data_IF_413453758328
#
_entry.id   IF_413453758328
#
_cell.length_a   1.000
_cell.length_b   1.000
_cell.length_c   1.000
_cell.angle_alpha   90.00
_cell.angle_beta   90.00
_cell.angle_gamma   90.00
#
_symmetry.space_group_name_H-M   'P 1'
#
loop_
_entity.id
_entity.type
_entity.pdbx_description
1 polymer ?
#
# COMPACT_ATOMS: atom_id res chain seq x y z
N UNK A 1 17.06 -0.44 -0.29
CA UNK A 1 17.36 -1.81 -0.74
C UNK A 1 16.93 -1.90 -1.58
N UNK A 2 16.04 -2.50 -2.05
CA UNK A 2 15.49 -3.34 -3.58
C UNK A 2 14.94 -2.11 -4.45
N UNK A 3 15.19 -0.51 -4.09
CA UNK A 3 15.34 0.17 -4.89
C UNK A 3 16.64 0.45 -5.60
N UNK A 4 17.28 0.31 -5.00
CA UNK A 4 18.91 0.09 -5.22
C UNK A 4 19.28 -0.91 -6.15
N UNK A 5 18.56 -1.86 -5.83
CA UNK A 5 19.10 -3.05 -6.51
C UNK A 5 18.09 -3.35 -8.02
N UNK A 6 16.59 -2.79 -8.39
CA UNK A 6 16.03 -2.69 -9.18
C UNK A 6 17.11 -1.03 -9.89
N UNK A 7 16.99 -0.17 -9.61
CA UNK A 7 17.83 0.59 -10.02
C UNK A 7 18.86 0.42 -11.14
N UNK A 8 20.12 0.55 -10.01
CA UNK A 8 21.72 0.39 -10.54
C UNK A 8 21.89 -1.25 -10.94
N UNK A 9 21.13 -2.34 -10.31
CA UNK A 9 21.55 -4.04 -10.49
C UNK A 9 20.69 -4.08 -11.89
N UNK A 10 19.38 -3.91 -12.08
CA UNK A 10 19.12 -4.07 -13.01
C UNK A 10 19.26 -2.89 -14.80
N UNK A 11 19.84 -1.88 -14.42
CA UNK A 11 20.27 -1.12 -15.38
C UNK A 11 21.75 -1.28 -16.06
N UNK A 12 22.12 -2.92 -15.53
CA UNK A 12 23.60 -3.00 -15.39
C UNK A 12 23.06 -3.86 -16.95
N UNK A 13 21.87 -4.31 -17.11
CA UNK A 13 21.58 -5.51 -18.16
C UNK A 13 20.29 -4.64 -19.36
N UNK A 14 19.37 -3.90 -18.54
CA UNK A 14 18.65 -3.06 -19.61
C UNK A 14 18.77 -1.67 -18.75
N UNK A 15 18.67 -0.37 -19.48
CA UNK A 15 19.06 0.75 -18.60
C UNK A 15 17.39 1.09 -19.01
N UNK A 16 16.53 1.22 -17.19
CA UNK A 16 15.51 1.69 -17.11
C UNK A 16 15.25 2.95 -16.42
N UNK A 17 14.43 3.68 -17.10
CA UNK A 17 14.20 5.15 -16.05
C UNK A 17 13.95 5.07 -14.95
N UNK A 18 13.98 6.16 -14.04
CA UNK A 18 14.47 6.25 -12.47
C UNK A 18 12.64 5.74 -12.15
N UNK A 19 11.26 6.23 -13.03
CA UNK A 19 10.27 6.09 -12.41
C UNK A 19 9.39 4.73 -12.35
N UNK A 20 9.97 4.13 -14.06
CA UNK A 20 9.45 2.50 -13.74
C UNK A 20 10.46 1.86 -12.77
N UNK A 21 11.57 2.28 -12.67
CA UNK A 21 12.49 1.45 -11.52
C UNK A 21 11.52 1.79 -10.04
N UNK A 22 11.53 2.34 -9.83
CA UNK A 22 10.48 3.31 -8.69
C UNK A 22 9.54 2.49 -8.93
N UNK A 23 8.63 1.78 -9.31
CA UNK A 23 7.37 1.56 -9.91
C UNK A 23 7.48 0.43 -9.43
N UNK A 24 8.61 -0.37 -10.13
CA UNK A 24 8.58 -1.93 -10.17
C UNK A 24 9.30 -2.28 -8.35
N UNK A 25 10.16 -1.71 -7.77
CA UNK A 25 10.50 -2.15 -6.68
C UNK A 25 9.32 -1.81 -5.59
N UNK A 26 8.97 -0.72 -5.60
CA UNK A 26 7.44 -0.40 -4.84
C UNK A 26 6.54 -1.30 -4.51
N UNK A 27 6.52 -1.52 -6.39
CA UNK A 27 5.15 -2.45 -6.58
C UNK A 27 5.72 -3.96 -6.34
N UNK A 28 7.07 -4.44 -6.33
CA UNK A 28 7.24 -5.73 -5.59
C UNK A 28 6.61 -5.75 -4.64
N UNK A 29 7.93 -4.73 -3.75
CA UNK A 29 7.67 -4.49 -2.27
C UNK A 29 6.41 -4.65 -1.77
N UNK A 30 4.97 -3.34 -2.56
CA UNK A 30 4.09 -3.43 -1.74
C UNK A 30 3.12 -4.94 -1.89
N UNK A 31 3.65 -5.41 -3.13
CA UNK A 31 2.61 -6.77 -3.47
C UNK A 31 2.63 -7.47 -2.67
N UNK A 32 3.89 -7.94 -2.35
CA UNK A 32 4.09 -8.88 -1.17
C UNK A 32 3.13 -8.89 0.11
N UNK A 33 3.12 -7.28 0.79
CA UNK A 33 2.70 -7.14 1.45
C UNK A 33 0.77 -7.34 1.22
N UNK A 34 0.27 -7.15 0.04
CA UNK A 34 -0.93 -6.53 -0.12
C UNK A 34 -1.20 -8.33 -0.34
N UNK A 35 -0.86 -9.15 -0.94
CA UNK A 35 -0.44 -10.62 -0.84
C UNK A 35 -0.91 -11.27 0.26
N UNK A 36 -0.37 -10.77 1.25
CA UNK A 36 -0.20 -11.33 2.52
C UNK A 36 -1.62 -10.77 3.43
N UNK A 37 -1.77 -9.30 3.34
CA UNK A 37 -3.28 -8.92 3.76
C UNK A 37 -4.10 -9.92 3.00
N UNK A 38 -4.51 -10.02 1.65
CA UNK A 38 -5.55 -10.83 1.05
C UNK A 38 -5.77 -12.54 1.71
N UNK A 39 -4.39 -12.95 2.00
CA UNK A 39 -4.48 -14.47 2.70
C UNK A 39 -4.71 -14.08 3.82
N UNK A 40 -4.48 -13.32 4.81
CA UNK A 40 -5.07 -13.28 5.97
C UNK A 40 -6.54 -12.88 6.02
N UNK A 41 -6.60 -12.10 5.33
CA UNK A 41 -8.81 -12.07 5.43
C UNK A 41 -9.32 -13.09 4.94
N UNK A 42 -8.49 -13.30 4.10
CA UNK A 42 -9.67 -15.12 3.07
C UNK A 42 -9.49 -15.76 4.99
N UNK A 43 -8.39 -15.97 5.26
CA UNK A 43 -8.26 -17.37 6.60
C UNK A 43 -9.02 -16.50 7.95
N UNK A 44 -9.60 -15.49 7.81
CA UNK A 44 -10.32 -14.39 8.81
C UNK A 44 -11.89 -14.78 8.91
N UNK A 45 -12.09 -15.43 7.81
CA UNK A 45 -13.18 -15.92 7.52
C UNK A 45 -13.38 -17.20 8.32
N UNK A 46 -14.91 -17.31 8.99
CA UNK A 46 -15.17 -18.40 9.98
C UNK A 46 -14.72 -19.61 8.90
N UNK A 47 -14.81 -20.53 9.25
CA UNK A 47 -15.00 -21.87 8.19
C UNK A 47 -16.14 -22.72 8.04
N UNK A 48 -17.30 -22.12 8.80
CA UNK A 48 -18.48 -22.32 9.23
C UNK A 48 -18.98 -21.72 7.95
N UNK A 49 -18.98 -20.38 7.26
CA UNK A 49 -19.53 -20.23 6.00
C UNK A 49 -19.04 -20.87 5.03
N UNK A 50 -17.83 -21.45 5.07
CA UNK A 50 -17.32 -22.51 3.70
C UNK A 50 -18.08 -24.05 3.73
N UNK A 51 -18.02 -24.50 5.24
CA UNK A 51 -19.13 -26.18 5.41
C UNK A 51 -21.18 -25.43 5.42
N UNK A 52 -20.98 -24.71 5.71
CA UNK A 52 -22.86 -24.18 5.46
C UNK A 52 -23.13 -24.02 3.73
N UNK A 53 -22.37 -23.50 3.25
CA UNK A 53 -22.33 -22.93 1.53
C UNK A 53 -22.48 -24.58 1.00
N UNK A 54 -21.10 -25.48 1.77
CA UNK A 54 -20.68 -26.66 0.71
C UNK A 54 -22.35 -28.12 1.06
N UNK A 55 -22.86 -27.74 2.47
CA UNK A 55 -23.69 -28.45 2.95
C UNK A 55 -25.43 -28.33 2.06
N UNK A 56 -24.98 -26.81 1.83
CA UNK A 56 -26.53 -26.41 0.74
C UNK A 56 -26.22 -27.05 -0.75
N UNK A 57 -25.62 -27.57 -0.97
CA UNK A 57 -24.48 -27.90 -2.40
C UNK A 57 -23.97 -27.49 -3.48
N UNK A 58 -22.83 -26.09 -2.66
CA UNK A 58 -22.74 -25.03 -3.34
C UNK A 58 -20.91 -25.88 -3.60
N UNK A 59 -20.50 -25.98 -5.24
CA UNK A 59 -19.60 -26.42 -5.30
C UNK A 59 -18.31 -25.07 -4.41
N UNK A 60 -16.79 -25.86 -4.08
CA UNK A 60 -15.96 -25.03 -3.20
C UNK A 60 -15.91 -23.58 -3.78
N UNK A 61 -15.34 -23.74 -5.53
CA UNK A 61 -15.36 -22.34 -6.20
C UNK A 61 -16.48 -21.70 -5.84
N UNK A 62 -17.70 -21.95 -6.41
CA UNK A 62 -18.80 -21.14 -6.17
C UNK A 62 -18.95 -20.41 -4.65
N UNK A 63 -18.87 -21.08 -3.39
CA UNK A 63 -18.99 -21.09 -1.98
C UNK A 63 -17.65 -19.35 -1.92
N UNK A 64 -16.69 -19.93 -2.71
CA UNK A 64 -15.60 -19.30 -2.52
C UNK A 64 -15.87 -17.86 -2.90
N UNK A 65 -16.15 -17.74 -4.40
CA UNK A 65 -16.57 -16.66 -4.75
C UNK A 65 -17.37 -15.83 -4.87
N UNK A 66 -18.59 -16.45 -4.05
CA UNK A 66 -20.49 -15.64 -3.63
C UNK A 66 -20.11 -15.42 -2.03
N UNK A 67 -19.45 -16.23 -1.30
CA UNK A 67 -19.40 -15.97 -0.15
C UNK A 67 -18.21 -15.67 0.89
N UNK A 68 -17.08 -16.51 0.40
CA UNK A 68 -15.94 -15.94 1.28
C UNK A 68 -15.13 -14.45 0.46
N UNK A 69 -15.14 -14.37 -0.45
CA UNK A 69 -14.42 -13.42 -1.43
C UNK A 69 -14.93 -12.39 -1.08
N UNK A 70 -16.66 -12.07 -0.97
CA UNK A 70 -16.51 -10.77 -0.79
C UNK A 70 -16.90 -9.91 0.67
N UNK A 71 -17.07 -11.53 1.94
CA UNK A 71 -16.24 -11.34 3.38
C UNK A 71 -14.53 -10.84 2.90
N UNK A 72 -13.92 -11.84 2.45
CA UNK A 72 -12.79 -10.93 2.86
C UNK A 72 -12.19 -9.79 2.55
N UNK A 73 -12.88 -9.49 1.10
CA UNK A 73 -12.25 -8.22 0.69
C UNK A 73 -12.72 -7.10 1.73
N UNK A 74 -14.37 -7.47 2.10
CA UNK A 74 -14.37 -6.18 3.49
C UNK A 74 -13.58 -5.55 4.36
N UNK A 75 -13.26 -7.52 4.62
CA UNK A 75 -12.45 -7.70 5.95
C UNK A 75 -10.58 -6.75 5.49
N UNK A 76 -10.32 -6.97 4.20
CA UNK A 76 -9.00 -6.68 3.45
C UNK A 76 -9.05 -5.24 3.58
N UNK A 77 -10.46 -4.43 3.31
CA UNK A 77 -10.07 -2.86 3.58
C UNK A 77 -9.67 -2.32 4.10
N UNK A 78 -9.86 -1.93 5.56
CA UNK A 78 -9.00 -1.66 6.35
C UNK A 78 -7.56 -2.14 6.57
N UNK A 79 -6.54 -2.76 6.72
CA UNK A 79 -5.32 -3.36 6.26
C UNK A 79 -4.76 -2.96 4.72
N UNK A 80 -5.54 -2.71 3.91
CA UNK A 80 -5.07 -2.31 2.74
C UNK A 80 -5.10 -0.74 2.59
N UNK A 81 -5.84 0.30 3.55
CA UNK A 81 -6.38 1.46 3.48
C UNK A 81 -4.76 1.88 4.49
N UNK A 82 -3.89 1.02 5.60
CA UNK A 82 -2.95 0.87 6.22
C UNK A 82 -1.86 0.96 5.53
N UNK A 83 -2.20 0.05 4.15
CA UNK A 83 -0.69 -0.48 3.56
C UNK A 83 -0.65 0.86 2.43
N UNK A 84 -1.71 1.54 2.14
CA UNK A 84 -1.63 2.71 1.26
C UNK A 84 -0.92 3.90 2.01
N UNK A 85 -1.24 4.34 3.10
CA UNK A 85 -0.98 5.27 4.07
C UNK A 85 0.98 4.72 4.35
N UNK A 86 1.39 3.72 4.05
CA UNK A 86 3.13 3.03 4.12
C UNK A 86 3.56 3.63 3.13
N UNK A 87 2.63 3.03 1.97
CA UNK A 87 3.48 3.39 0.59
C UNK A 87 3.27 5.11 0.14
N UNK A 88 2.66 5.81 0.77
CA UNK A 88 2.52 7.07 0.29
C UNK A 88 4.03 7.55 1.22
N UNK A 89 4.34 7.09 2.55
CA UNK A 89 5.58 7.97 2.88
C UNK A 89 6.74 6.67 2.26
N UNK A 90 6.66 5.49 2.10
CA UNK A 90 7.65 4.48 1.25
C UNK A 90 8.25 5.06 -0.22
N UNK A 91 6.97 6.04 -0.63
CA UNK A 91 7.28 6.63 -1.66
C UNK A 91 8.22 7.87 -1.82
N UNK A 92 8.70 8.41 -0.69
CA UNK A 92 9.79 9.02 -0.30
C UNK A 92 11.52 8.44 -0.47
N UNK A 93 11.71 7.65 -0.63
CA UNK A 93 12.81 6.51 -0.61
C UNK A 93 13.17 6.80 -2.13
N UNK A 94 12.24 7.04 -3.23
CA UNK A 94 12.38 7.10 -5.00
C UNK A 94 13.25 8.39 -4.98
N UNK A 95 13.17 9.21 -4.01
CA UNK A 95 13.94 10.65 -4.20
C UNK A 95 15.95 9.98 -4.29
N UNK A 96 15.70 8.51 -3.55
CA UNK A 96 17.33 8.48 -3.50
C UNK A 96 17.80 7.73 -5.09
N UNK A 97 16.87 7.70 -6.11
CA UNK A 97 17.22 7.47 -7.40
C UNK A 97 16.48 8.34 -8.78
N UNK A 98 16.88 9.83 -7.96
CA UNK A 98 16.06 10.85 -8.81
C UNK A 98 15.31 10.70 -8.97
N UNK A 99 13.95 10.22 -8.34
CA UNK A 99 12.66 10.44 -9.00
C UNK A 99 11.93 11.60 -8.49
N UNK A 100 11.62 12.37 -9.30
CA UNK A 100 11.69 14.40 -8.95
C UNK A 100 9.91 13.75 -8.10
N UNK A 101 10.09 13.52 -6.54
CA UNK A 101 8.83 13.76 -5.96
C UNK A 101 9.00 14.46 -4.78
N UNK A 102 8.35 14.93 -4.15
CA UNK A 102 8.37 15.71 -3.11
C UNK A 102 9.51 15.92 -2.07
N UNK A 103 10.06 14.93 -1.64
CA UNK A 103 11.58 14.45 -0.60
C UNK A 103 12.79 15.09 -1.60
N UNK A 104 12.33 14.88 -3.36
CA UNK A 104 13.79 15.74 -4.00
C UNK A 104 13.97 16.62 -4.03
N UNK A 105 12.29 17.43 -4.27
CA UNK A 105 11.86 18.62 -4.33
C UNK A 105 12.81 19.66 -3.72
N UNK A 106 12.58 18.80 -1.95
CA UNK A 106 13.16 19.51 -0.90
C UNK A 106 14.39 19.37 -0.62
N UNK A 107 15.33 18.59 -0.58
CA UNK A 107 16.42 18.43 -1.65
C UNK A 107 17.10 19.36 -2.00
N UNK A 108 16.55 19.49 -3.33
CA UNK A 108 17.17 20.53 -4.20
C UNK A 108 16.88 22.01 -3.86
N UNK A 109 16.16 21.93 -3.27
CA UNK A 109 15.60 23.67 -2.49
C UNK A 109 16.86 23.97 -1.36
N UNK A 110 16.59 22.56 -0.58
CA UNK A 110 17.84 22.75 0.47
C UNK A 110 18.58 22.84 0.12
N UNK A 111 19.58 22.51 -1.25
CA UNK A 111 20.78 22.64 -1.87
C UNK A 111 21.11 24.32 -2.41
N UNK A 112 20.07 24.68 -2.83
CA UNK A 112 20.07 25.78 -3.57
C UNK A 112 20.67 27.18 -2.60
N UNK A 113 19.32 27.01 -1.13
CA UNK A 113 19.39 27.59 -0.55
C UNK A 113 19.95 27.19 1.03
N UNK A 114 21.20 26.77 0.56
CA UNK A 114 21.81 25.64 2.18
C UNK A 114 21.05 25.58 3.24
N UNK A 115 19.66 25.30 3.15
CA UNK A 115 19.17 25.35 4.44
C UNK A 115 18.40 24.28 4.22
N UNK A 116 19.17 23.00 4.34
CA UNK A 116 18.29 21.65 4.87
C UNK A 116 17.48 21.20 5.47
N UNK A 117 17.44 21.31 6.87
CA UNK A 117 16.90 21.36 8.06
C UNK A 117 15.03 21.59 7.53
N UNK A 118 15.42 23.44 7.12
CA UNK A 118 14.21 24.12 7.31
C UNK A 118 13.68 23.31 5.69
N UNK A 119 13.72 23.23 5.05
CA UNK A 119 13.12 22.09 4.04
C UNK A 119 12.76 21.11 4.02
N UNK A 120 13.44 20.36 4.75
CA UNK A 120 12.84 18.97 5.56
C UNK A 120 12.00 18.97 6.45
N UNK A 121 11.73 19.77 7.27
CA UNK A 121 10.69 19.94 7.93
C UNK A 121 9.09 20.69 7.27
N UNK A 122 9.56 21.05 6.10
CA UNK A 122 7.95 22.00 5.27
C UNK A 122 7.91 20.58 4.68
N UNK A 123 8.62 19.91 3.93
CA UNK A 123 8.25 18.34 3.45
C UNK A 123 7.98 17.46 4.40
N UNK A 124 8.27 17.20 5.61
CA UNK A 124 7.70 16.70 6.30
C UNK A 124 6.51 17.24 7.03
N UNK A 125 5.89 18.34 7.02
CA UNK A 125 4.44 19.12 7.31
C UNK A 125 3.60 18.46 6.04
N UNK A 126 4.07 18.62 4.81
CA UNK A 126 3.55 17.87 3.64
C UNK A 126 3.14 16.57 3.93
N UNK A 127 3.91 15.46 4.42
CA UNK A 127 3.52 14.32 4.34
C UNK A 127 2.89 14.10 5.62
N UNK A 128 3.14 14.86 6.46
CA UNK A 128 1.94 14.94 7.61
C UNK A 128 0.62 15.27 7.34
N UNK A 129 0.70 16.18 6.64
CA UNK A 129 -0.68 16.65 5.72
C UNK A 129 -1.41 15.74 5.35
N UNK A 130 -0.48 15.08 4.13
CA UNK A 130 -1.15 14.28 3.22
C UNK A 130 -1.53 12.42 3.78
N UNK A 131 -0.74 12.70 4.80
CA UNK A 131 -0.67 11.50 6.00
C UNK A 131 -1.90 11.28 6.83
N UNK A 132 -2.39 12.13 7.32
CA UNK A 132 -3.28 13.20 7.82
C UNK A 132 -4.87 12.70 6.71
N UNK A 133 -4.55 13.10 6.23
CA UNK A 133 -5.89 13.54 5.01
C UNK A 133 -6.25 11.78 4.47
N UNK A 134 -5.18 11.38 3.86
CA UNK A 134 -5.47 9.72 3.49
C UNK A 134 -5.89 9.19 5.03
N UNK A 135 -5.63 8.65 6.10
CA UNK A 135 -6.09 8.14 7.38
C UNK A 135 -6.94 8.67 7.63
N UNK A 136 -7.80 10.23 7.44
CA UNK A 136 -9.19 10.31 7.77
C UNK A 136 -9.96 9.91 7.14
N UNK A 137 -9.91 10.23 5.27
CA UNK A 137 -10.58 9.30 4.65
C UNK A 137 -10.70 7.82 4.75
N UNK A 138 -9.52 6.59 4.74
CA UNK A 138 -9.45 5.73 5.45
C UNK A 138 -10.52 5.26 6.26
N UNK A 139 -9.93 5.81 7.67
CA UNK A 139 -11.15 5.67 9.01
C UNK A 139 -12.76 6.00 8.67
N UNK A 140 -13.01 7.16 7.81
CA UNK A 140 -14.49 6.79 6.98
C UNK A 140 -14.50 6.03 6.32
N UNK A 141 -14.10 5.49 5.45
CA UNK A 141 -14.53 3.83 4.70
C UNK A 141 -14.71 3.01 5.63
N UNK A 142 -13.54 2.77 6.34
CA UNK A 142 -13.53 2.14 7.86
C UNK A 142 -14.74 1.98 8.44
N UNK A 143 -15.45 2.88 8.76
CA UNK A 143 -16.68 3.14 9.82
C UNK A 143 -17.79 2.78 8.76
N UNK A 144 -18.15 2.97 7.22
CA UNK A 144 -18.80 3.01 6.60
C UNK A 144 -19.08 1.21 6.46
N UNK A 145 -17.62 0.44 6.47
CA UNK A 145 -17.91 -0.74 6.44
C UNK A 145 -18.21 -1.80 7.61
N UNK A 146 -17.93 -1.27 8.96
CA UNK A 146 -18.18 -1.85 9.84
C UNK A 146 -19.44 -1.94 10.38
N UNK A 147 -20.57 -1.10 9.40
CA UNK A 147 -21.87 -1.20 9.88
C UNK A 147 -22.57 -2.77 10.06
N UNK A 148 -22.04 -3.94 8.90
CA UNK A 148 -22.84 -5.03 8.51
C UNK A 148 -21.71 -6.09 10.26
N UNK A 149 -21.00 -5.63 10.87
CA UNK A 149 -20.22 -6.62 11.94
C UNK A 149 -20.60 -6.52 13.41
N UNK A 150 -22.10 -6.23 13.51
CA UNK A 150 -22.12 -5.94 14.81
C UNK A 150 -22.91 -7.58 15.13
N UNK A 151 -22.07 -8.43 15.80
CA UNK A 151 -22.70 -9.52 16.56
C UNK A 151 -23.28 -9.06 17.78
#
# INVERSE_FOLDING_TARGET
MQLFIVYYGLTSIVTIAPIPSAIIALGFHNGAYIAEIFRGSIQSIDIGQMEAARSLGMPKAKAMQRIILPQAFKRAVPPLGNQLIIALKDSSLASTIAVPELMLKGRQMGSSSFMYMEMFLIVGIWYLIMTSVLSFVMHRIEQRLKVSDRD
#
